data_IF_133096104713
#
_entry.id   IF_133096104713
#
_cell.length_a   1.000
_cell.length_b   1.000
_cell.length_c   1.000
_cell.angle_alpha   90.00
_cell.angle_beta   90.00
_cell.angle_gamma   90.00
#
_symmetry.space_group_name_H-M   'P 1'
#
loop_
_entity.id
_entity.type
_entity.pdbx_description
1 polymer ?
#
# COMPACT_ATOMS: atom_id res chain seq x y z
N UNK A 1 -12.48 5.83 18.28
CA UNK A 1 -10.95 6.43 17.69
C UNK A 1 -10.61 6.35 16.98
N UNK A 2 -9.72 6.65 15.41
CA UNK A 2 -9.36 5.69 14.43
C UNK A 2 -7.75 5.68 14.99
N UNK A 3 -7.20 4.37 14.10
CA UNK A 3 -5.73 4.65 14.46
C UNK A 3 -5.55 5.02 13.80
N UNK A 4 -3.63 5.66 14.21
CA UNK A 4 -2.89 6.66 13.52
C UNK A 4 -1.52 5.77 13.18
N UNK A 5 -1.21 5.93 12.45
CA UNK A 5 0.26 4.87 11.67
C UNK A 5 0.92 6.05 11.23
N UNK A 6 2.10 5.94 12.09
CA UNK A 6 3.21 7.22 12.06
C UNK A 6 4.81 6.71 11.12
N UNK A 7 4.72 7.42 9.89
CA UNK A 7 5.72 7.13 8.72
C UNK A 7 6.40 8.21 8.30
N UNK A 8 7.15 8.30 9.26
CA UNK A 8 8.45 9.69 9.26
C UNK A 8 9.03 9.04 8.13
N UNK A 9 9.65 8.25 7.84
CA UNK A 9 10.99 7.67 6.44
C UNK A 9 10.25 6.87 6.19
N UNK A 10 11.51 6.15 5.38
CA UNK A 10 11.11 4.48 4.29
C UNK A 10 11.30 3.86 5.17
N UNK A 11 12.50 3.62 6.10
CA UNK A 11 13.12 2.45 6.76
C UNK A 11 11.57 2.28 7.93
N UNK A 12 11.13 3.12 8.44
CA UNK A 12 9.73 3.35 9.58
C UNK A 12 9.00 2.24 8.42
N UNK A 13 8.64 2.70 7.07
CA UNK A 13 7.13 2.05 6.33
C UNK A 13 8.10 0.71 6.06
N UNK A 14 9.42 0.50 5.85
CA UNK A 14 9.59 -1.26 5.83
C UNK A 14 9.91 -1.75 6.97
N UNK A 15 9.52 -1.46 8.10
CA UNK A 15 9.58 -2.00 9.82
C UNK A 15 7.98 -2.42 9.79
N UNK A 16 7.00 -1.99 9.33
CA UNK A 16 5.80 -2.21 8.91
C UNK A 16 5.33 -3.57 8.78
N UNK A 17 4.48 -4.48 9.23
CA UNK A 17 3.96 -5.96 8.67
C UNK A 17 3.56 -5.77 7.36
N UNK A 18 3.72 -6.52 6.86
CA UNK A 18 3.54 -7.02 5.40
C UNK A 18 1.97 -6.07 4.78
N UNK A 19 1.71 -6.31 6.09
CA UNK A 19 -0.08 -6.10 5.36
C UNK A 19 -0.74 -4.81 5.32
N UNK A 20 0.10 -4.58 6.67
CA UNK A 20 -0.01 -2.72 6.92
C UNK A 20 0.56 -2.13 5.83
N UNK A 21 1.83 -2.43 5.60
CA UNK A 21 2.59 -1.80 4.44
C UNK A 21 2.09 -1.92 3.01
N UNK A 22 1.24 -2.73 2.60
CA UNK A 22 0.90 -2.90 1.48
C UNK A 22 -0.46 -1.76 0.89
N UNK A 23 -0.84 -1.04 2.50
CA UNK A 23 -1.80 -1.14 2.76
C UNK A 23 -1.19 1.03 2.38
N UNK A 24 -0.55 1.32 3.25
CA UNK A 24 0.16 2.21 3.23
C UNK A 24 0.86 2.64 1.78
N UNK A 25 1.52 1.52 1.19
CA UNK A 25 1.79 1.54 -0.27
C UNK A 25 1.02 2.58 -0.79
N UNK A 26 -0.35 1.64 -1.11
CA UNK A 26 -1.27 1.94 -1.78
C UNK A 26 -1.60 3.19 -1.41
N UNK A 27 -2.30 3.95 -0.12
CA UNK A 27 -2.49 5.26 0.17
C UNK A 27 -1.41 6.06 -0.03
N UNK A 28 0.18 5.97 -0.19
CA UNK A 28 1.00 6.83 -0.70
C UNK A 28 0.52 7.24 -1.85
N UNK A 29 0.80 5.78 -2.94
CA UNK A 29 0.62 6.09 -3.96
C UNK A 29 -0.28 7.12 -4.58
N UNK A 30 -1.60 6.55 -3.96
CA UNK A 30 -3.17 7.46 -4.23
C UNK A 30 -2.55 8.73 -3.86
N UNK A 31 -2.39 9.04 -2.74
CA UNK A 31 -1.98 10.43 -1.97
C UNK A 31 -0.99 11.50 -3.44
N UNK A 32 -0.22 10.61 -3.68
CA UNK A 32 0.48 11.14 -4.81
C UNK A 32 0.57 11.60 -5.98
N UNK A 33 -0.86 10.42 -6.39
CA UNK A 33 -0.99 10.21 -7.53
C UNK A 33 -2.53 11.54 -7.41
N UNK A 34 -3.14 12.15 -6.81
CA UNK A 34 -4.24 12.70 -6.25
C UNK A 34 -5.21 11.78 -6.25
N UNK A 35 -5.55 10.65 -6.33
CA UNK A 35 -6.24 9.76 -6.00
C UNK A 35 -7.25 10.00 -4.78
N UNK A 36 -8.55 10.02 -5.18
CA UNK A 36 -9.33 9.81 -3.94
C UNK A 36 -10.02 8.73 -3.27
N UNK A 37 -9.98 7.67 -3.87
CA UNK A 37 -10.43 6.17 -3.92
C UNK A 37 -9.55 5.39 -4.28
N UNK A 38 -8.80 4.36 -3.47
CA UNK A 38 -8.45 3.10 -3.63
C UNK A 38 -9.58 2.00 -3.89
N UNK A 39 -9.42 1.01 -4.80
CA UNK A 39 -10.34 -0.55 -4.42
C UNK A 39 -9.35 -1.81 -4.86
N UNK A 40 -9.48 -2.61 -3.23
CA UNK A 40 -8.32 -3.70 -2.94
C UNK A 40 -9.35 -4.93 -3.95
N UNK A 41 -8.93 -5.49 -4.31
CA UNK A 41 -9.87 -6.72 -5.12
C UNK A 41 -9.02 -8.03 -5.01
N UNK A 42 -8.99 -8.83 -5.14
CA UNK A 42 -8.66 -10.72 -5.11
C UNK A 42 -8.97 -10.85 -6.22
N UNK A 43 -7.92 -11.07 -7.06
CA UNK A 43 -8.06 -11.76 -8.26
C UNK A 43 -6.76 -13.03 -8.38
N UNK A 44 -7.63 -14.30 -9.38
CA UNK A 44 -6.79 -15.37 -9.22
C UNK A 44 -5.60 -15.41 -8.41
N UNK A 45 -6.21 -15.22 -6.89
CA UNK A 45 -5.26 -15.86 -6.03
C UNK A 45 -3.87 -14.32 -5.56
N UNK A 46 -4.38 -13.26 -6.39
CA UNK A 46 -3.46 -12.42 -6.07
C UNK A 46 -3.98 -10.92 -5.76
N UNK A 47 -3.74 -10.32 -4.68
CA UNK A 47 -4.09 -8.65 -4.76
C UNK A 47 -3.93 -7.81 -5.50
N UNK A 48 -4.82 -7.32 -5.86
CA UNK A 48 -4.95 -5.84 -6.96
C UNK A 48 -5.51 -4.86 -6.20
N UNK A 49 -4.42 -3.55 -6.45
CA UNK A 49 -5.13 -1.88 -6.30
C UNK A 49 -5.81 -1.22 -7.51
N UNK A 50 -6.40 -0.75 -7.79
CA UNK A 50 -7.29 0.24 -8.03
C UNK A 50 -7.25 1.74 -7.78
N UNK A 51 -6.93 2.86 -8.22
CA UNK A 51 -6.80 4.18 -7.68
C UNK A 51 -7.64 4.55 -8.78
N UNK A 52 -8.51 5.35 -8.08
CA UNK A 52 -10.16 6.14 -8.84
C UNK A 52 -9.13 7.65 -8.92
N UNK A 53 -8.91 7.95 -10.27
CA UNK A 53 -8.16 9.24 -10.71
C UNK A 53 -9.19 10.34 -11.90
N UNK A 54 -9.98 10.84 -11.58
CA UNK A 54 -10.90 11.42 -12.35
C UNK A 54 -11.88 10.91 -13.03
N UNK A 55 -12.38 10.14 -12.14
CA UNK A 55 -13.51 9.39 -12.50
C UNK A 55 -12.95 8.03 -13.45
N UNK A 56 -11.62 7.97 -13.86
CA UNK A 56 -11.10 6.68 -14.00
C UNK A 56 -10.54 5.68 -13.18
N UNK A 57 -10.39 4.53 -13.23
CA UNK A 57 -10.05 3.25 -12.50
C UNK A 57 -8.41 3.05 -13.16
N UNK A 58 -7.27 3.30 -12.57
CA UNK A 58 -5.96 3.33 -12.89
C UNK A 58 -5.55 1.61 -11.69
N UNK A 59 -4.40 0.85 -12.24
CA UNK A 59 -4.31 -0.01 -11.59
C UNK A 59 -3.07 0.19 -11.39
N UNK A 60 -2.78 -0.23 -9.90
CA UNK A 60 -1.57 0.04 -9.69
C UNK A 60 -0.64 -1.28 -9.50
N UNK A 61 -0.21 -1.73 -10.58
CA UNK A 61 0.53 -2.97 -10.32
C UNK A 61 1.83 -2.85 -9.53
N UNK A 62 2.17 -4.01 -8.90
CA UNK A 62 3.60 -4.59 -8.22
C UNK A 62 2.91 -4.05 -6.75
N UNK A 63 2.29 -3.66 -6.10
CA UNK A 63 1.98 -2.85 -4.89
C UNK A 63 1.97 -4.14 -3.79
N UNK A 64 1.52 -5.13 -4.09
CA UNK A 64 1.37 -6.26 -3.40
C UNK A 64 2.94 -7.23 -3.69
N UNK A 65 3.63 -7.11 -4.43
CA UNK A 65 4.92 -7.49 -4.79
C UNK A 65 5.90 -6.37 -3.78
N UNK A 66 5.92 -5.42 -3.92
CA UNK A 66 6.67 -4.29 -3.15
C UNK A 66 6.65 -4.61 -1.57
N UNK A 67 5.30 -4.25 -1.18
CA UNK A 67 4.95 -5.12 -0.21
C UNK A 67 5.10 -5.98 0.60
N UNK A 68 5.73 -7.57 -0.39
CA UNK A 68 5.95 -8.65 0.44
C UNK A 68 5.12 -9.36 0.69
N UNK A 69 3.72 -9.28 0.00
CA UNK A 69 2.34 -9.80 0.34
C UNK A 69 2.75 -11.36 -0.44
N UNK A 70 2.51 -12.31 0.20
CA UNK A 70 2.31 -13.69 -0.53
C UNK A 70 1.40 -13.56 -1.74
N UNK A 71 1.35 -14.31 -3.25
CA UNK A 71 0.31 -14.61 -4.02
C UNK A 71 -0.96 -15.09 -3.05
N UNK A 72 0.04 -15.71 -2.27
CA UNK A 72 -1.51 -17.07 -1.48
C UNK A 72 -2.23 -16.33 0.01
N UNK A 73 -1.90 -15.54 0.51
CA UNK A 73 -2.45 -14.89 0.99
C UNK A 73 -4.28 -15.05 1.34
N UNK A 74 -4.38 -15.98 1.84
CA UNK A 74 -5.72 -16.50 1.87
C UNK A 74 -6.12 -15.90 3.48
N UNK A 75 -5.05 -15.82 4.21
CA UNK A 75 -5.34 -15.12 5.67
C UNK A 75 -5.63 -14.21 5.91
N UNK A 76 -6.04 -13.06 4.64
CA UNK A 76 -6.77 -11.98 5.04
C UNK A 76 -7.86 -11.89 4.38
N UNK A 77 -8.37 -13.06 3.60
CA UNK A 77 -9.80 -13.34 3.50
C UNK A 77 -10.48 -13.82 4.31
N UNK A 78 -9.73 -15.38 5.15
CA UNK A 78 -10.31 -16.35 6.22
C UNK A 78 -11.06 -15.46 7.29
N UNK A 79 -11.91 -14.29 7.10
CA UNK A 79 -12.94 -14.18 7.93
C UNK A 79 -13.71 -13.07 6.76
N UNK A 80 -14.80 -13.22 6.24
CA UNK A 80 -16.22 -12.66 5.04
C UNK A 80 -16.29 -11.30 5.46
N UNK A 81 -16.01 -10.44 4.42
CA UNK A 81 -16.10 -8.89 4.41
C UNK A 81 -14.97 -7.92 4.94
N UNK A 82 -14.79 -7.03 4.59
CA UNK A 82 -14.02 -5.81 4.98
C UNK A 82 -14.40 -5.82 6.65
N UNK A 83 -14.99 -5.89 7.33
CA UNK A 83 -15.10 -5.73 8.47
C UNK A 83 -14.31 -6.35 9.29
N UNK A 84 -13.59 -8.14 8.55
CA UNK A 84 -13.11 -9.20 9.45
C UNK A 84 -11.75 -8.31 9.09
N UNK A 85 -11.18 -8.04 8.05
CA UNK A 85 -9.51 -7.44 7.63
C UNK A 85 -9.55 -6.24 8.01
N UNK A 86 -10.20 -4.85 7.87
CA UNK A 86 -9.73 -4.10 8.31
C UNK A 86 -9.95 -3.57 9.79
N UNK A 87 -10.42 -4.42 10.34
CA UNK A 87 -11.05 -4.17 12.09
C UNK A 87 -9.62 -5.16 12.22
N UNK A 88 -9.05 -6.04 11.70
CA UNK A 88 -7.78 -6.41 12.06
C UNK A 88 -6.79 -5.42 12.15
N UNK A 89 -6.77 -4.93 11.03
CA UNK A 89 -5.40 -4.09 10.39
C UNK A 89 -5.28 -3.09 11.18
N UNK A 90 -6.30 -1.80 11.49
CA UNK A 90 -6.36 -0.48 12.07
C UNK A 90 -7.42 -0.69 12.82
N UNK A 91 -8.00 -1.51 13.10
CA UNK A 91 -9.03 -1.79 14.46
C UNK A 91 -10.16 -0.95 14.68
N UNK A 92 -10.53 -0.42 13.28
CA UNK A 92 -11.15 1.08 13.02
C UNK A 92 -11.80 0.89 11.45
N UNK A 93 -12.69 1.23 11.35
CA UNK A 93 -13.55 1.78 9.92
C UNK A 93 -12.46 2.81 9.40
N UNK A 94 -11.99 3.73 10.62
CA UNK A 94 -11.37 4.96 10.04
C UNK A 94 -9.59 4.87 10.48
N UNK A 95 -8.74 5.51 9.62
CA UNK A 95 -7.24 5.14 10.29
C UNK A 95 -6.56 6.75 9.21
N UNK A 96 -5.24 7.29 10.26
CA UNK A 96 -4.31 8.13 9.24
C UNK A 96 -3.06 7.51 9.37
N UNK A 97 -2.53 7.91 8.30
CA UNK A 97 -1.23 7.76 7.85
C UNK A 97 -0.09 9.15 8.08
N UNK A 98 0.48 9.39 9.32
CA UNK A 98 1.14 10.57 9.76
C UNK A 98 2.29 10.40 8.98
N UNK A 99 2.57 11.32 8.24
CA UNK A 99 3.70 11.67 6.99
C UNK A 99 4.26 12.98 7.65
N UNK A 100 5.63 12.94 8.60
CA UNK A 100 6.15 13.72 9.17
C UNK A 100 4.97 14.56 10.17
N UNK A 101 4.81 15.42 9.32
CA UNK A 101 3.69 16.58 9.98
C UNK A 101 2.31 16.76 8.92
N UNK A 102 2.52 15.97 8.25
CA UNK A 102 1.40 15.81 7.47
C UNK A 102 0.61 14.84 7.59
N UNK A 103 -0.69 14.56 7.29
CA UNK A 103 -1.63 13.21 7.20
C UNK A 103 -2.49 12.94 6.06
N UNK A 104 -2.66 11.60 6.23
CA UNK A 104 -3.65 11.34 4.77
C UNK A 104 -4.46 10.83 5.67
N UNK A 105 -5.97 11.01 5.90
CA UNK A 105 -7.14 10.68 6.35
C UNK A 105 -7.67 9.77 5.55
N UNK A 106 -7.96 8.48 6.31
CA UNK A 106 -8.50 7.23 5.19
C UNK A 106 -9.73 6.16 6.23
N UNK A 107 -10.92 6.60 5.29
CA UNK A 107 -11.86 5.67 5.54
C UNK A 107 -12.12 4.28 5.02
N UNK A 108 -12.16 3.59 5.33
CA UNK A 108 -12.62 2.09 5.14
C UNK A 108 -14.09 1.78 4.85
N UNK A 109 -14.74 1.64 3.43
CA UNK A 109 -15.95 0.52 3.22
C UNK A 109 -15.85 -0.48 2.88
N UNK A 110 -16.87 -1.39 2.73
CA UNK A 110 -17.05 -2.58 1.91
C UNK A 110 -17.55 -2.75 0.28
N UNK A 111 -16.61 -3.30 -0.23
CA UNK A 111 -17.32 -3.08 -1.88
C UNK A 111 -17.37 -5.00 -1.86
N UNK A 112 -18.10 -5.56 -1.82
CA UNK A 112 -18.54 -6.76 -1.88
C UNK A 112 -17.67 -7.89 -0.96
N UNK A 113 -17.98 -9.12 -1.18
CA UNK A 113 -17.66 -10.22 -0.53
C UNK A 113 -16.01 -10.31 -0.22
N UNK A 114 -15.29 -9.82 -1.52
CA UNK A 114 -14.01 -10.03 -1.48
C UNK A 114 -12.95 -8.66 -1.93
N UNK A 115 -13.92 -7.36 -1.76
CA UNK A 115 -13.25 -6.36 -2.31
C UNK A 115 -13.58 -5.21 -1.28
N UNK A 116 -12.93 -4.37 -1.04
CA UNK A 116 -12.85 -3.23 -0.41
C UNK A 116 -12.27 -1.96 -0.46
N UNK A 117 -12.94 -0.57 -0.23
CA UNK A 117 -12.34 0.95 -0.88
C UNK A 117 -12.28 1.55 0.05
N UNK A 118 -10.58 2.36 0.17
CA UNK A 118 -10.44 2.95 1.18
C UNK A 118 -10.60 4.41 0.39
N UNK A 119 -11.31 5.30 0.91
CA UNK A 119 -11.71 6.52 0.53
C UNK A 119 -10.56 8.01 1.09
N UNK A 120 -9.42 8.42 0.41
CA UNK A 120 -8.85 9.21 1.04
C UNK A 120 -9.54 10.70 0.84
N UNK A 121 -8.66 11.53 2.20
CA UNK A 121 -8.85 13.43 1.53
C UNK A 121 -7.10 13.80 1.83
N UNK A 122 -6.19 13.61 0.32
CA UNK A 122 -5.01 13.55 0.68
C UNK A 122 -4.99 15.40 0.50
N UNK A 123 -3.81 16.19 1.28
CA UNK A 123 -4.02 17.55 0.81
C UNK A 123 -2.73 17.31 0.43
N UNK A 124 -2.44 18.92 -0.56
CA UNK A 124 -1.52 19.33 -1.31
C UNK A 124 0.25 19.06 -1.18
N UNK A 125 0.19 19.23 0.61
CA UNK A 125 1.15 18.83 1.43
C UNK A 125 1.66 17.73 1.75
N UNK A 126 0.88 16.46 1.94
CA UNK A 126 0.82 15.21 2.22
C UNK A 126 0.51 14.56 0.71
N UNK A 127 0.74 15.36 -0.56
CA UNK A 127 0.96 14.41 -1.34
C UNK A 127 2.52 14.30 -1.93
N UNK A 128 3.10 16.15 -1.56
CA UNK A 128 4.12 15.77 -1.57
C UNK A 128 5.13 15.25 -0.98
N UNK A 129 4.86 15.04 0.83
CA UNK A 129 5.37 14.26 1.26
C UNK A 129 5.41 12.74 1.03
N UNK A 130 3.67 12.25 0.38
CA UNK A 130 4.14 10.84 0.01
C UNK A 130 5.28 10.60 -1.41
N UNK A 131 5.31 11.58 -1.95
CA UNK A 131 6.21 11.38 -3.15
C UNK A 131 7.76 11.50 -2.83
N UNK A 132 7.78 12.54 -1.75
CA UNK A 132 9.29 12.00 -1.15
C UNK A 132 9.74 10.45 -0.48
N UNK A 133 8.83 10.39 0.41
CA UNK A 133 8.86 8.94 1.66
C UNK A 133 9.04 7.91 0.20
N UNK A 134 8.32 8.22 -0.66
CA UNK A 134 8.14 6.68 -1.69
C UNK A 134 9.43 6.49 -2.64
N UNK A 135 10.36 7.93 -2.77
CA UNK A 135 11.26 7.97 -3.35
C UNK A 135 12.26 6.86 -2.83
N UNK A 136 12.34 7.59 -1.61
CA UNK A 136 13.51 6.81 -0.48
C UNK A 136 13.18 5.37 -0.41
N UNK A 137 11.65 4.82 -0.68
CA UNK A 137 11.40 3.78 -0.16
C UNK A 137 11.42 2.87 -1.19
N UNK A 138 11.67 3.29 -2.42
CA UNK A 138 12.37 2.68 -3.59
C UNK A 138 13.56 2.45 -3.61
N UNK A 139 14.04 3.50 -4.12
CA UNK A 139 15.60 3.71 -3.52
C UNK A 139 16.50 2.91 -2.62
N UNK A 140 15.85 2.42 -1.38
CA UNK A 140 16.18 1.46 -0.78
C UNK A 140 17.07 0.70 -1.24
N UNK A 141 18.45 0.08 -0.72
CA UNK A 141 18.94 -1.07 -1.28
C UNK A 141 18.76 -2.47 -1.33
N UNK A 142 17.18 -2.73 -1.13
CA UNK A 142 16.67 -4.19 -1.20
C UNK A 142 15.95 -4.46 -2.18
N UNK A 143 15.48 -4.22 -3.23
CA UNK A 143 14.74 -4.18 -4.04
C UNK A 143 15.27 -4.17 -5.31
N UNK A 144 16.62 -4.31 -6.03
CA UNK A 144 17.68 -5.06 -6.52
C UNK A 144 17.41 -6.03 -5.95
N UNK A 145 16.97 -7.20 -6.87
CA UNK A 145 17.11 -8.66 -6.84
C UNK A 145 18.80 -9.04 -7.02
N UNK A 146 19.22 -10.13 -7.38
CA UNK A 146 20.48 -10.57 -7.52
C UNK A 146 21.13 -9.95 -8.60
N UNK A 147 22.44 -9.02 -8.44
CA UNK A 147 23.19 -8.16 -9.75
C UNK A 147 22.57 -9.91 -11.13
N UNK A 148 22.73 -8.86 -11.94
CA UNK A 148 22.86 -10.15 -13.31
C UNK A 148 24.20 -10.82 -12.84
N UNK A 149 24.07 -12.28 -13.04
CA UNK A 149 25.63 -12.56 -12.88
C UNK A 149 26.51 -12.43 -14.05
N UNK A 150 27.28 -11.35 -13.79
CA UNK A 150 28.26 -11.23 -14.59
C UNK A 150 29.24 -12.38 -14.82
N UNK A 151 28.24 -13.37 -15.37
CA UNK A 151 29.25 -14.38 -15.78
C UNK A 151 30.81 -14.27 -16.37
N UNK A 152 31.54 -13.48 -15.79
CA UNK A 152 32.82 -13.86 -16.72
C UNK A 152 33.35 -14.29 -15.34
N UNK A 153 34.59 -15.20 -15.45
CA UNK A 153 35.41 -15.49 -16.00
C UNK A 153 35.95 -17.02 -16.34
N UNK A 154 36.92 -17.29 -17.86
CA UNK A 154 38.12 -18.37 -17.93
C UNK A 154 37.41 -19.40 -17.74
N UNK A 155 37.91 -20.67 -18.37
CA UNK A 155 39.19 -20.84 -19.52
C UNK A 155 39.27 -21.63 -20.38
N UNK A 156 39.50 -21.68 -21.48
CA UNK A 156 40.94 -22.41 -22.45
C UNK A 156 41.49 -21.80 -23.63
#
# INVERSE_FOLDING_TARGET
>A
MGQTLYLPDAPALAAVAAEQRFVCLSVLLAARDGAAVLRFEQRQGAWVTFARRDAAWVLYPRVAEAADIPRGLKDLTSAPGVRGWASRLFRAGRFCLRLGEEEVACRVSADGPWAYMLSLRPTRDAAAAARELLGDYWELPGDRGPPPSDGAPAEE
#
